data_IF_526207026941
#
_entry.id   IF_526207026941
#
_cell.length_a   1.000
_cell.length_b   1.000
_cell.length_c   1.000
_cell.angle_alpha   90.00
_cell.angle_beta   90.00
_cell.angle_gamma   90.00
#
_symmetry.space_group_name_H-M   'P 1'
#
loop_
_entity.id
_entity.type
_entity.pdbx_description
1 polymer ?
#
# COMPACT_ATOMS: atom_id res chain seq x y z
N UNK A 1 -1.17 22.61 5.86
CA UNK A 1 -2.71 22.98 5.17
C UNK A 1 -2.61 20.92 5.42
N UNK A 2 -3.72 20.59 6.48
CA UNK A 2 -3.88 19.44 6.87
C UNK A 2 -4.56 18.27 5.88
N UNK A 3 -4.03 17.30 5.79
CA UNK A 3 -4.14 16.31 4.37
C UNK A 3 -6.00 16.01 4.45
N UNK A 4 -6.08 15.66 6.00
CA UNK A 4 -7.60 15.51 6.03
C UNK A 4 -8.94 16.73 5.92
N UNK A 5 -8.12 17.67 5.21
CA UNK A 5 -9.21 18.70 5.03
C UNK A 5 -9.35 19.12 2.91
N UNK A 6 -8.77 17.89 2.44
CA UNK A 6 -9.43 18.43 0.55
C UNK A 6 -10.87 17.76 0.99
N UNK A 7 -11.63 19.07 0.91
CA UNK A 7 -13.19 19.29 0.50
C UNK A 7 -13.47 19.20 -0.79
N UNK A 8 -12.52 19.96 -1.51
CA UNK A 8 -12.66 20.04 -2.76
C UNK A 8 -12.00 19.59 -3.74
N UNK A 9 -12.14 18.88 -4.80
CA UNK A 9 -11.56 17.83 -5.95
C UNK A 9 -12.06 18.34 -7.19
N UNK A 10 -10.64 18.96 -7.99
CA UNK A 10 -11.05 19.44 -9.52
C UNK A 10 -9.93 18.74 -10.30
N UNK A 11 -10.19 18.39 -11.09
CA UNK A 11 -9.11 17.73 -11.44
C UNK A 11 -9.63 17.77 -13.54
N UNK A 12 -8.95 17.99 -14.23
CA UNK A 12 -9.11 18.39 -16.03
C UNK A 12 -8.39 16.53 -16.35
N UNK A 13 -10.03 15.98 -16.89
CA UNK A 13 -9.95 14.39 -17.32
C UNK A 13 -9.23 14.78 -19.06
N UNK A 14 -8.61 14.35 -20.31
CA UNK A 14 -8.29 14.55 -21.27
C UNK A 14 -8.42 15.84 -21.75
N UNK A 15 -7.80 17.26 -20.90
CA UNK A 15 -7.62 18.50 -21.27
C UNK A 15 -9.19 19.23 -21.74
N UNK A 16 -10.21 18.18 -21.23
CA UNK A 16 -11.64 18.84 -22.07
C UNK A 16 -12.83 18.84 -20.77
N UNK A 17 -12.65 17.60 -19.74
CA UNK A 17 -13.22 17.44 -19.25
C UNK A 17 -12.84 17.91 -17.51
N UNK A 18 -13.81 18.81 -17.17
CA UNK A 18 -13.39 19.25 -15.80
C UNK A 18 -14.63 18.31 -14.81
N UNK A 19 -13.47 17.55 -13.94
CA UNK A 19 -14.66 16.82 -13.04
C UNK A 19 -14.33 17.83 -11.54
N UNK A 20 -14.86 18.06 -10.69
CA UNK A 20 -15.71 18.83 -9.89
C UNK A 20 -16.00 17.75 -8.83
N UNK A 21 -16.00 18.02 -7.27
CA UNK A 21 -17.07 17.16 -6.57
C UNK A 21 -16.33 17.31 -5.02
N UNK A 22 -17.05 17.16 -3.95
CA UNK A 22 -16.92 17.26 -2.47
C UNK A 22 -16.41 15.99 -2.22
N UNK A 23 -15.23 15.90 -1.64
CA UNK A 23 -14.63 14.85 -1.17
C UNK A 23 -14.98 14.71 0.43
N UNK A 24 -15.43 13.59 1.13
CA UNK A 24 -15.39 13.09 2.32
C UNK A 24 -14.01 12.94 2.57
N UNK A 25 -14.05 12.96 4.39
CA UNK A 25 -12.55 13.01 5.24
C UNK A 25 -12.44 11.73 5.12
N UNK A 26 -13.11 10.31 4.77
CA UNK A 26 -13.00 9.21 5.62
C UNK A 26 -12.99 8.34 4.22
N UNK A 27 -13.48 8.00 3.56
CA UNK A 27 -13.47 6.96 2.38
C UNK A 27 -14.49 7.06 1.19
N UNK A 28 -14.14 8.01 0.20
CA UNK A 28 -14.71 8.12 -1.13
C UNK A 28 -14.69 6.76 -2.09
N UNK A 29 -15.51 6.37 -2.79
CA UNK A 29 -16.00 5.25 -3.71
C UNK A 29 -16.06 5.90 -5.13
N UNK A 30 -15.16 5.66 -6.00
CA UNK A 30 -15.58 5.67 -6.97
C UNK A 30 -15.75 4.66 -8.15
N UNK A 31 -16.88 4.93 -8.59
CA UNK A 31 -17.41 3.57 -9.50
C UNK A 31 -17.78 3.93 -11.58
N UNK A 32 -18.04 3.39 -12.30
CA UNK A 32 -17.93 3.59 -13.11
C UNK A 32 -17.60 1.97 -14.04
N UNK A 33 -18.46 2.32 -15.58
CA UNK A 33 -17.99 0.97 -16.49
C UNK A 33 -16.52 1.07 -16.53
N UNK A 34 -16.22 0.12 -17.34
CA UNK A 34 -14.53 0.06 -18.08
C UNK A 34 -14.22 0.60 -19.34
N UNK A 35 -12.85 1.53 -19.02
CA UNK A 35 -13.10 2.38 -20.07
C UNK A 35 -13.27 3.77 -19.21
N UNK A 36 -13.97 4.14 -18.37
CA UNK A 36 -14.70 5.66 -18.25
C UNK A 36 -13.70 6.30 -17.64
N UNK A 37 -12.91 5.82 -17.47
CA UNK A 37 -11.16 7.00 -17.11
C UNK A 37 -11.04 6.71 -15.68
N UNK A 38 -11.88 5.96 -14.74
CA UNK A 38 -11.39 5.95 -13.23
C UNK A 38 -10.15 5.86 -12.71
N UNK A 39 -8.67 4.91 -13.94
CA UNK A 39 -7.51 5.15 -13.39
C UNK A 39 -6.86 6.01 -14.05
N UNK A 40 -7.31 7.00 -14.91
CA UNK A 40 -6.70 8.28 -15.71
C UNK A 40 -7.32 9.45 -14.51
N UNK A 41 -8.64 9.07 -13.88
CA UNK A 41 -8.63 9.83 -12.84
C UNK A 41 -7.94 10.01 -11.73
N UNK A 42 -8.00 8.86 -11.24
CA UNK A 42 -6.70 8.88 -9.73
C UNK A 42 -5.42 9.17 -10.24
N UNK A 43 -4.88 9.04 -11.42
CA UNK A 43 -3.45 9.18 -11.68
C UNK A 43 -3.31 10.68 -11.81
N UNK A 44 -4.40 11.16 -12.38
CA UNK A 44 -3.92 13.04 -12.23
C UNK A 44 -4.24 13.43 -10.90
N UNK A 45 -5.51 12.71 -9.97
CA UNK A 45 -5.90 13.29 -8.47
C UNK A 45 -4.37 12.89 -7.61
N UNK A 46 -4.08 12.17 -7.64
CA UNK A 46 -2.31 11.55 -7.39
C UNK A 46 -1.43 12.79 -7.94
N UNK A 47 -1.79 13.23 -9.07
CA UNK A 47 -0.16 14.45 -9.84
C UNK A 47 -0.66 15.38 -8.84
N UNK A 48 -2.00 15.70 -9.09
CA UNK A 48 -2.17 17.26 -8.51
C UNK A 48 -2.08 17.30 -7.16
N UNK A 49 -2.39 16.17 -6.18
CA UNK A 49 -2.26 16.11 -4.72
C UNK A 49 -0.85 16.25 -4.31
N UNK A 50 0.06 15.87 -5.03
CA UNK A 50 1.26 15.33 -4.84
C UNK A 50 2.59 16.96 -5.53
N UNK A 51 1.62 17.72 -6.47
CA UNK A 51 1.93 18.96 -7.01
C UNK A 51 1.67 20.50 -6.11
N UNK A 52 0.66 19.85 -5.12
CA UNK A 52 -0.02 20.82 -4.46
C UNK A 52 0.56 20.88 -2.89
N UNK A 53 1.11 19.58 -2.59
CA UNK A 53 1.26 19.55 -1.05
C UNK A 53 3.20 18.50 -1.00
N UNK A 54 3.96 19.28 -1.65
CA UNK A 54 5.08 18.66 -2.11
C UNK A 54 6.17 18.49 -0.77
N UNK A 55 5.68 19.21 0.30
CA UNK A 55 6.28 18.80 1.56
C UNK A 55 5.95 17.56 2.32
N UNK A 56 4.66 17.18 1.49
CA UNK A 56 3.90 15.78 1.85
C UNK A 56 3.76 14.74 1.51
N UNK A 57 4.37 15.02 0.02
CA UNK A 57 4.35 14.06 -0.64
C UNK A 57 4.19 12.35 -0.36
N UNK A 58 4.89 12.40 0.49
CA UNK A 58 5.01 10.85 1.00
C UNK A 58 4.15 10.24 1.71
N UNK A 59 2.90 11.64 2.25
CA UNK A 59 1.50 10.54 2.61
C UNK A 59 0.69 10.91 2.15
N UNK A 60 1.05 11.10 0.54
CA UNK A 60 0.14 10.56 -0.50
C UNK A 60 0.59 9.49 -1.26
N UNK A 61 -0.38 8.26 -1.29
CA UNK A 61 0.41 7.43 -1.55
C UNK A 61 -1.07 6.13 -3.27
N UNK A 62 -0.52 6.39 -4.30
CA UNK A 62 -0.74 5.69 -5.33
C UNK A 62 -0.94 4.58 -5.28
N UNK A 63 -1.89 3.32 -4.99
CA UNK A 63 -1.92 1.98 -5.20
C UNK A 63 -2.43 1.56 -6.59
N UNK A 64 -1.96 1.49 -7.61
CA UNK A 64 -2.14 1.16 -9.20
C UNK A 64 -2.78 -0.20 -9.40
N UNK A 65 -3.72 -0.57 -10.45
CA UNK A 65 -3.93 -2.13 -10.20
C UNK A 65 -3.28 -2.88 -10.57
N UNK A 66 -3.57 -4.16 -10.49
CA UNK A 66 -2.14 -5.10 -10.85
C UNK A 66 -1.63 -5.22 -11.67
N UNK A 67 -2.52 -4.69 -12.88
CA UNK A 67 -1.57 -4.17 -14.27
C UNK A 67 -0.91 -3.36 -14.65
N UNK A 68 -0.80 -2.19 -14.20
CA UNK A 68 -0.51 -1.65 -14.22
C UNK A 68 1.53 -1.35 -12.85
N UNK A 69 1.09 -2.31 -12.24
CA UNK A 69 2.27 -2.20 -11.70
C UNK A 69 3.69 -3.02 -12.18
N UNK A 70 4.48 -1.51 -12.09
CA UNK A 70 5.65 -1.40 -12.75
C UNK A 70 6.73 -2.18 -12.07
N UNK A 71 7.36 -3.32 -12.96
CA UNK A 71 8.58 -4.03 -12.59
C UNK A 71 10.06 -3.29 -11.73
N UNK A 72 9.92 -3.74 -10.75
CA UNK A 72 11.54 -3.02 -10.12
C UNK A 72 12.70 -3.23 -11.15
N UNK A 73 12.69 -4.57 -11.08
CA UNK A 73 13.81 -5.16 -12.41
C UNK A 73 13.56 -6.04 -13.29
N UNK A 74 13.42 -5.97 -14.43
CA UNK A 74 13.22 -6.74 -15.92
C UNK A 74 13.72 -7.61 -15.77
N UNK A 75 14.64 -7.87 -14.93
CA UNK A 75 15.59 -8.88 -15.15
C UNK A 75 15.82 -9.92 -14.32
N UNK A 76 14.41 -10.13 -13.49
CA UNK A 76 13.96 -11.04 -12.42
C UNK A 76 13.05 -11.30 -13.28
N UNK A 77 13.36 -13.24 -13.11
CA UNK A 77 11.70 -13.79 -13.53
C UNK A 77 10.99 -13.42 -12.25
N UNK A 78 10.63 -12.98 -10.99
CA UNK A 78 9.27 -12.89 -10.51
C UNK A 78 8.34 -11.66 -11.21
N UNK A 79 7.33 -11.72 -10.84
CA UNK A 79 6.33 -11.05 -11.28
C UNK A 79 6.42 -9.82 -10.79
N UNK A 80 5.98 -8.65 -10.89
CA UNK A 80 5.99 -7.25 -10.71
C UNK A 80 5.39 -7.03 -9.42
N UNK A 81 3.77 -7.80 -8.80
CA UNK A 81 3.78 -7.89 -7.64
C UNK A 81 4.63 -8.30 -6.87
N UNK A 82 5.15 -9.57 -7.16
CA UNK A 82 5.99 -10.26 -5.90
C UNK A 82 7.76 -9.04 -5.63
N UNK A 83 8.03 -8.89 -7.11
CA UNK A 83 9.15 -7.49 -6.80
C UNK A 83 9.03 -6.26 -5.92
N UNK A 84 7.30 -6.37 -5.78
CA UNK A 84 7.26 -4.83 -5.21
C UNK A 84 6.43 -5.16 -3.66
N UNK A 85 6.31 -6.25 -3.54
CA UNK A 85 6.01 -6.90 -2.17
C UNK A 85 7.47 -6.76 -1.54
N UNK A 86 8.38 -7.98 -2.15
CA UNK A 86 9.75 -8.22 -1.90
C UNK A 86 10.29 -6.93 -1.75
N UNK A 87 10.16 -5.64 -2.24
CA UNK A 87 10.76 -4.31 -1.84
C UNK A 87 10.43 -3.50 -0.63
N UNK A 88 8.50 -3.78 -0.64
CA UNK A 88 8.38 -3.01 0.93
C UNK A 88 8.43 -3.97 2.35
N UNK A 89 8.70 -5.05 1.84
CA UNK A 89 9.21 -5.76 3.10
C UNK A 89 10.99 -5.75 3.33
N UNK A 90 11.97 -5.57 2.64
CA UNK A 90 12.99 -5.74 2.74
C UNK A 90 14.11 -4.97 1.90
N UNK A 91 13.54 -3.78 1.53
CA UNK A 91 14.34 -2.88 0.86
C UNK A 91 14.73 -1.90 1.95
N UNK A 92 16.45 -1.37 2.33
CA UNK A 92 16.85 -0.36 3.39
C UNK A 92 16.89 0.78 2.89
N UNK A 93 16.85 0.64 1.72
CA UNK A 93 17.82 1.90 1.01
C UNK A 93 16.94 3.00 -0.16
N UNK A 94 15.84 2.51 -0.26
CA UNK A 94 15.55 3.68 -1.31
C UNK A 94 13.42 4.50 -0.77
N UNK A 95 13.64 3.78 0.25
CA UNK A 95 12.14 3.95 0.62
C UNK A 95 11.52 2.97 1.81
N UNK A 96 10.31 3.67 2.21
CA UNK A 96 9.97 2.90 3.31
C UNK A 96 9.46 1.31 3.47
N UNK A 97 10.43 0.91 3.67
CA UNK A 97 9.79 -0.99 4.17
C UNK A 97 9.91 -1.42 5.59
N UNK A 98 9.19 -3.07 5.67
CA UNK A 98 9.59 -3.11 7.19
C UNK A 98 10.71 -3.41 7.95
N UNK A 99 11.59 -3.61 6.89
CA UNK A 99 12.86 -3.51 7.17
C UNK A 99 13.36 -2.40 7.78
N UNK A 100 13.50 -1.63 7.09
CA UNK A 100 13.78 -0.04 7.02
C UNK A 100 13.09 0.72 8.76
N UNK A 101 11.74 0.32 8.76
CA UNK A 101 11.19 0.76 9.86
C UNK A 101 11.73 -0.22 10.74
N UNK A 102 12.03 -1.10 10.95
CA UNK A 102 12.74 -2.16 12.35
C UNK A 102 14.18 -1.42 12.53
N UNK A 103 14.86 -1.70 11.42
CA UNK A 103 16.18 -0.65 11.55
C UNK A 103 16.20 0.40 12.33
N UNK A 104 15.47 1.25 11.98
CA UNK A 104 15.30 2.69 12.37
C UNK A 104 14.76 2.81 14.06
N UNK A 105 14.38 1.51 14.52
CA UNK A 105 13.53 1.17 15.73
C UNK A 105 15.35 0.81 16.95
N UNK A 106 16.19 0.34 16.09
CA UNK A 106 17.13 -0.36 17.30
C UNK A 106 17.60 0.51 18.34
N UNK A 107 17.94 1.95 17.98
CA UNK A 107 18.52 2.91 18.64
C UNK A 107 16.77 3.55 19.64
N UNK A 108 15.94 3.44 19.27
CA UNK A 108 14.91 3.71 19.83
C UNK A 108 14.42 3.56 21.39
N UNK A 109 13.42 3.98 22.01
CA UNK A 109 13.41 3.83 23.46
C UNK A 109 12.41 2.24 23.30
N UNK A 110 12.42 1.41 24.80
CA UNK A 110 12.12 0.52 24.75
C UNK A 110 10.41 0.53 24.19
N UNK A 111 9.74 1.87 24.59
CA UNK A 111 7.87 1.87 24.44
C UNK A 111 7.72 1.63 23.08
N UNK A 112 9.30 2.45 22.05
CA UNK A 112 8.56 2.53 20.79
C UNK A 112 8.56 1.28 19.96
N UNK A 113 10.02 0.63 20.51
CA UNK A 113 9.85 -0.66 20.04
C UNK A 113 8.80 -1.70 20.40
N UNK A 114 8.13 -1.86 21.85
CA UNK A 114 7.29 -2.34 22.36
C UNK A 114 5.55 -1.90 21.17
N UNK A 115 5.85 -0.60 21.32
CA UNK A 115 4.49 0.07 20.47
C UNK A 115 5.05 -0.54 18.81
N UNK A 116 6.22 -0.68 18.33
CA UNK A 116 6.15 -1.29 16.73
C UNK A 116 5.74 -2.89 16.87
N UNK A 117 6.27 -3.61 17.93
CA UNK A 117 5.67 -4.77 18.20
C UNK A 117 4.39 -4.87 17.74
N UNK A 118 3.48 -4.57 19.04
CA UNK A 118 2.37 -4.53 18.57
C UNK A 118 1.60 -4.13 17.53
N UNK A 119 1.90 -2.51 16.77
CA UNK A 119 1.70 -2.47 15.35
C UNK A 119 1.90 -4.22 14.02
N UNK A 120 2.71 -4.45 14.48
CA UNK A 120 3.11 -5.78 13.76
C UNK A 120 2.51 -6.56 14.10
N UNK A 121 1.57 -7.09 15.15
CA UNK A 121 1.22 -8.22 15.59
C UNK A 121 -0.37 -7.79 15.01
N UNK A 122 -0.76 -6.49 15.16
CA UNK A 122 -2.18 -6.23 14.22
C UNK A 122 -2.27 -6.37 13.06
N UNK A 123 -1.40 -5.52 12.42
CA UNK A 123 -1.06 -6.41 11.23
C UNK A 123 -1.25 -7.43 10.72
N UNK A 124 -0.42 -8.39 11.09
CA UNK A 124 -0.64 -9.67 11.45
C UNK A 124 -1.93 -10.83 11.52
N UNK A 125 -2.97 -10.18 12.40
CA UNK A 125 -3.77 -10.53 12.56
C UNK A 125 -4.58 -10.15 11.48
N UNK A 126 -4.63 -8.56 11.11
CA UNK A 126 -6.00 -8.58 10.21
C UNK A 126 -5.60 -9.00 8.41
N UNK A 127 -4.19 -9.13 8.43
CA UNK A 127 -3.85 -10.00 7.33
C UNK A 127 -4.40 -11.20 7.59
N UNK A 128 -4.46 -12.12 8.68
CA UNK A 128 -4.63 -13.39 8.79
C UNK A 128 -6.12 -13.74 8.80
N UNK A 129 -7.07 -12.52 9.20
CA UNK A 129 -8.52 -12.44 9.14
C UNK A 129 -8.89 -12.97 7.45
N UNK A 130 -8.06 -12.19 6.77
CA UNK A 130 -8.84 -12.06 5.52
C UNK A 130 -8.29 -13.05 4.56
N UNK A 131 -7.18 -13.61 4.80
CA UNK A 131 -6.78 -14.98 4.44
C UNK A 131 -6.72 -16.28 5.43
N UNK A 132 -7.88 -16.08 6.41
CA UNK A 132 -9.03 -17.63 6.86
C UNK A 132 -9.45 -18.00 5.59
N UNK A 133 -10.42 -17.86 4.89
CA UNK A 133 -11.08 -17.82 4.06
C UNK A 133 -10.12 -19.16 2.97
N UNK A 134 -8.92 -18.99 2.56
CA UNK A 134 -8.06 -20.10 2.10
C UNK A 134 -7.08 -20.79 2.89
N UNK A 135 -7.72 -21.15 3.88
CA UNK A 135 -6.31 -21.61 5.05
C UNK A 135 -5.35 -21.37 5.27
N UNK A 136 -4.68 -20.13 4.94
CA UNK A 136 -3.42 -19.35 4.33
C UNK A 136 -3.02 -18.67 6.10
N UNK A 137 -2.28 -18.91 6.50
CA UNK A 137 -1.65 -17.55 7.75
C UNK A 137 -0.27 -17.22 7.58
N UNK A 138 -0.30 -15.89 7.40
CA UNK A 138 0.99 -15.00 7.39
C UNK A 138 1.97 -15.09 8.50
N UNK A 139 3.04 -15.56 8.74
CA UNK A 139 3.80 -15.34 9.77
C UNK A 139 4.99 -14.44 9.53
N UNK A 140 4.84 -13.35 10.71
CA UNK A 140 6.49 -13.21 10.40
C UNK A 140 7.43 -12.88 11.66
N UNK A 141 8.94 -13.78 11.43
CA UNK A 141 9.84 -13.83 12.27
C UNK A 141 10.76 -13.08 11.72
N UNK A 142 10.84 -12.14 12.62
CA UNK A 142 11.96 -11.12 12.21
C UNK A 142 11.57 -10.06 11.46
N UNK A 143 12.12 -10.14 10.03
CA UNK A 143 12.18 -9.23 8.74
C UNK A 143 11.45 -10.80 7.53
N UNK A 144 12.02 -12.17 7.93
CA UNK A 144 11.09 -12.98 7.07
C UNK A 144 9.47 -13.13 7.26
N UNK A 145 8.85 -13.01 6.09
CA UNK A 145 7.81 -13.46 5.61
C UNK A 145 7.22 -15.18 5.28
N UNK A 146 6.09 -15.65 5.62
CA UNK A 146 6.27 -16.98 5.59
C UNK A 146 4.68 -16.84 5.44
N UNK A 147 4.30 -18.01 4.51
CA UNK A 147 3.02 -18.32 4.75
C UNK A 147 2.47 -19.90 5.06
N UNK A 148 1.47 -19.89 6.52
CA UNK A 148 1.72 -21.25 6.43
C UNK A 148 0.77 -22.00 5.72
N UNK A 149 0.55 -23.00 5.60
CA UNK A 149 -0.90 -23.78 4.84
C UNK A 149 -1.15 -25.04 5.64
N UNK A 150 -2.13 -25.80 5.48
CA UNK A 150 -2.35 -27.51 5.73
C UNK A 150 -1.12 -28.03 5.42
N UNK A 151 0.04 -27.70 3.93
CA UNK A 151 0.50 -28.42 3.16
C UNK A 151 2.20 -28.41 3.87
N UNK A 152 2.19 -26.89 4.91
CA UNK A 152 3.48 -26.45 5.10
C UNK A 152 4.10 -25.23 4.82
N UNK A 153 5.22 -24.68 5.22
CA UNK A 153 4.92 -23.31 5.26
C UNK A 153 5.80 -23.13 4.07
N UNK A 154 5.48 -22.19 2.99
CA UNK A 154 5.64 -21.70 1.63
C UNK A 154 5.88 -20.17 1.79
N UNK A 155 7.04 -19.55 0.79
CA UNK A 155 7.09 -18.44 0.58
C UNK A 155 6.17 -17.43 0.42
N UNK A 156 6.41 -15.65 0.78
CA UNK A 156 5.04 -15.34 0.04
C UNK A 156 5.10 -14.97 -1.10
N UNK A 157 5.45 -14.96 -1.86
CA UNK A 157 5.59 -15.64 -3.35
C UNK A 157 4.91 -16.61 -4.22
N UNK A 158 4.49 -17.45 -3.19
CA UNK A 158 3.80 -18.40 -3.38
C UNK A 158 2.04 -17.68 -3.16
N UNK A 159 1.98 -17.08 -3.08
CA UNK A 159 0.42 -16.51 -2.75
C UNK A 159 -0.33 -16.31 -4.01
N UNK A 160 -1.47 -16.16 -4.09
CA UNK A 160 -2.30 -16.00 -5.34
C UNK A 160 -1.64 -14.24 -5.79
N UNK A 161 -2.27 -13.81 -6.64
CA UNK A 161 -1.81 -12.56 -7.25
C UNK A 161 -3.01 -11.69 -6.35
N UNK A 162 -4.34 -11.77 -6.34
CA UNK A 162 -5.08 -11.20 -5.44
C UNK A 162 -5.05 -11.35 -3.63
N UNK A 163 -4.01 -12.40 -3.32
CA UNK A 163 -3.93 -12.28 -1.89
C UNK A 163 -2.31 -11.35 -1.29
N UNK A 164 -1.33 -11.85 -2.99
CA UNK A 164 -0.67 -11.20 -2.72
C UNK A 164 -0.56 -9.44 -2.98
N UNK A 165 -1.49 -9.00 -4.15
CA UNK A 165 -2.04 -7.73 -3.75
C UNK A 165 -3.29 -6.77 -2.35
N UNK A 166 -3.72 -7.83 -1.98
CA UNK A 166 -4.04 -7.44 -0.65
C UNK A 166 -2.82 -7.60 0.73
N UNK A 167 -2.00 -8.39 0.12
CA UNK A 167 -1.29 -7.88 1.54
C UNK A 167 -0.18 -6.61 0.90
N UNK A 168 -0.26 -6.82 -0.52
CA UNK A 168 0.80 -5.54 -0.74
C UNK A 168 -0.06 -3.87 -0.31
N UNK A 169 -1.57 -3.91 -0.76
CA UNK A 169 -2.22 -2.76 -0.03
C UNK A 169 -1.99 -2.49 1.29
N UNK A 170 -2.29 -3.75 2.47
CA UNK A 170 -1.96 -3.58 3.91
C UNK A 170 -0.84 -3.05 4.69
N UNK A 171 0.47 -3.28 3.61
CA UNK A 171 1.25 -3.56 3.95
C UNK A 171 1.97 -1.89 3.88
N UNK A 172 1.24 -1.31 2.47
CA UNK A 172 1.49 -0.18 2.33
C UNK A 172 1.28 0.80 3.08
N UNK A 173 -0.26 0.80 3.57
CA UNK A 173 -0.96 1.48 4.67
C UNK A 173 -0.60 1.02 6.13
N UNK A 174 0.16 -0.10 6.21
CA UNK A 174 0.90 0.25 7.55
C UNK A 174 2.46 0.64 7.84
N UNK A 175 2.93 0.86 6.92
CA UNK A 175 4.09 1.53 6.47
C UNK A 175 4.13 3.36 6.36
N UNK A 176 2.54 3.98 6.20
CA UNK A 176 2.44 5.00 6.90
C UNK A 176 2.49 5.47 7.92
N UNK A 177 2.03 4.10 8.91
CA UNK A 177 2.00 4.71 10.42
C UNK A 177 0.73 5.42 10.76
N UNK A 178 1.39 6.57 11.94
CA UNK A 178 -0.10 7.22 12.46
C UNK A 178 -0.29 8.21 11.18
N UNK A 179 0.70 8.99 10.47
CA UNK A 179 0.27 10.02 9.65
C UNK A 179 -1.19 10.06 9.27
N UNK A 180 -1.32 11.32 9.20
CA UNK A 180 -2.28 11.85 8.06
C UNK A 180 -1.67 11.52 7.01
N UNK A 181 -2.58 10.73 6.13
CA UNK A 181 -2.57 10.11 4.75
C UNK A 181 -3.50 9.91 3.83
N UNK A 182 -3.48 10.11 2.47
CA UNK A 182 -4.48 9.93 1.37
C UNK A 182 -4.08 8.63 0.83
N UNK A 183 -5.19 7.69 0.58
CA UNK A 183 -4.46 6.42 0.01
C UNK A 183 -5.85 6.19 -1.38
N UNK A 184 -4.91 5.96 -2.41
CA UNK A 184 -5.51 6.21 -3.78
C UNK A 184 -5.25 4.43 -4.06
N UNK A 185 -6.51 4.51 -4.09
CA UNK A 185 -6.22 2.59 -5.18
C UNK A 185 -7.45 2.18 -5.85
N UNK A 186 -6.60 1.90 -6.87
CA UNK A 186 -7.03 1.20 -8.39
C UNK A 186 -7.59 0.12 -8.26
N UNK A 187 -8.72 -0.57 -8.75
CA UNK A 187 -8.83 -1.95 -8.61
C UNK A 187 -8.62 -2.32 -7.71
N UNK A 188 -8.79 -2.17 -6.25
CA UNK A 188 -8.78 -3.31 -4.96
C UNK A 188 -9.31 -4.53 -5.31
#
# INVERSE_FOLDING_TARGET
MSLSRISEVNINLWNRQKVQFTAYSDVNIIMGVNGSGKTTFLKNLYESLVAKNYEQSEDIVYLPSIDNIAMRDKRKTATALAQNLEYFIYDMKTGPSLMSLRMSMIDSSVEQQEELKARIADFQKTVNGLFALTRKRLEIEGSKFSVITDNGTLPVEALSSGEMQVLLILLRVFLLGKRESIVLIDEP
#
